data_IF_589276368770
#
_entry.id   IF_589276368770
#
_cell.length_a   1.000
_cell.length_b   1.000
_cell.length_c   1.000
_cell.angle_alpha   90.00
_cell.angle_beta   90.00
_cell.angle_gamma   90.00
#
_symmetry.space_group_name_H-M   'P 1'
#
loop_
_entity.id
_entity.type
_entity.pdbx_description
1 polymer ?
#
# COMPACT_ATOMS: atom_id res chain seq x y z
N UNK A 1 -57.49 -1.97 -10.79
CA UNK A 1 -56.66 -2.50 -11.29
C UNK A 1 -55.22 -2.50 -10.31
N UNK A 2 -54.78 -3.64 -9.85
CA UNK A 2 -53.69 -3.75 -9.12
C UNK A 2 -52.54 -4.50 -10.06
N UNK A 3 -50.91 -3.35 -10.42
CA UNK A 3 -49.86 -4.27 -11.16
C UNK A 3 -49.66 -4.36 -10.06
N UNK A 4 -49.56 -6.58 -10.32
CA UNK A 4 -48.38 -7.37 -9.65
C UNK A 4 -46.80 -7.01 -10.34
N UNK A 5 -45.98 -6.64 -9.44
CA UNK A 5 -44.85 -6.81 -10.19
C UNK A 5 -43.97 -8.39 -9.32
N UNK A 6 -43.66 -8.67 -10.95
CA UNK A 6 -43.28 -10.37 -10.71
C UNK A 6 -41.13 -9.71 -10.47
N UNK A 7 -40.98 -10.63 -9.32
CA UNK A 7 -39.90 -10.40 -9.01
C UNK A 7 -39.24 -11.39 -9.42
N UNK A 8 -37.78 -10.88 -10.22
CA UNK A 8 -36.93 -12.27 -10.79
C UNK A 8 -35.81 -11.94 -10.12
N UNK A 9 -36.04 -13.51 -8.51
CA UNK A 9 -34.99 -13.48 -8.27
C UNK A 9 -33.93 -14.96 -9.03
N UNK A 10 -32.89 -13.56 -8.99
CA UNK A 10 -31.53 -14.21 -10.24
C UNK A 10 -30.56 -14.56 -8.83
N UNK A 11 -30.53 -15.91 -8.51
CA UNK A 11 -29.57 -16.45 -8.41
C UNK A 11 -28.46 -16.72 -8.84
N UNK A 12 -27.34 -15.70 -8.88
CA UNK A 12 -25.90 -15.77 -9.19
C UNK A 12 -25.02 -16.72 -8.44
N UNK A 13 -24.92 -18.05 -8.94
CA UNK A 13 -24.41 -19.37 -8.47
C UNK A 13 -22.69 -18.00 -8.08
N UNK A 14 -22.14 -18.96 -6.76
CA UNK A 14 -20.77 -19.39 -7.00
C UNK A 14 -20.24 -20.11 -7.91
N UNK A 15 -19.17 -19.34 -8.34
CA UNK A 15 -17.98 -20.58 -9.20
C UNK A 15 -16.54 -20.24 -8.36
N UNK A 16 -16.82 -21.71 -7.63
CA UNK A 16 -15.36 -22.05 -6.80
C UNK A 16 -14.70 -22.57 -8.06
N UNK A 17 -13.61 -21.70 -8.39
CA UNK A 17 -12.70 -22.43 -9.71
C UNK A 17 -11.64 -22.81 -8.17
N UNK A 18 -11.40 -24.30 -7.66
CA UNK A 18 -10.12 -24.95 -7.61
C UNK A 18 -9.41 -25.17 -9.04
N UNK A 19 -8.47 -24.19 -9.27
CA UNK A 19 -7.18 -24.65 -9.88
C UNK A 19 -6.81 -25.72 -9.41
N UNK A 20 -6.77 -27.33 -9.83
CA UNK A 20 -5.51 -27.75 -9.39
C UNK A 20 -4.49 -27.62 -10.52
N UNK A 21 -3.12 -26.92 -9.78
CA UNK A 21 -1.66 -26.90 -10.64
C UNK A 21 -1.33 -28.37 -10.46
N UNK A 22 -1.25 -28.83 -11.28
CA UNK A 22 -0.40 -30.54 -12.02
C UNK A 22 0.78 -29.79 -11.53
N UNK A 23 1.70 -29.90 -9.98
CA UNK A 23 2.91 -30.09 -10.61
C UNK A 23 3.80 -31.09 -11.31
N UNK A 24 4.06 -30.83 -12.58
CA UNK A 24 5.05 -32.17 -12.81
C UNK A 24 6.75 -32.04 -11.82
N UNK A 25 6.45 -33.31 -11.41
CA UNK A 25 7.68 -33.58 -11.16
C UNK A 25 8.68 -33.97 -12.23
N UNK A 26 9.39 -32.91 -12.74
CA UNK A 26 10.73 -33.51 -13.44
C UNK A 26 11.63 -34.15 -12.50
N UNK A 27 11.65 -35.05 -13.11
CA UNK A 27 13.10 -36.09 -12.26
C UNK A 27 14.56 -35.48 -12.96
N UNK A 28 15.21 -35.19 -11.67
CA UNK A 28 16.07 -35.09 -11.90
C UNK A 28 17.45 -36.13 -11.57
N UNK A 29 17.62 -37.14 -11.90
CA UNK A 29 18.76 -37.96 -11.60
C UNK A 29 19.33 -37.94 -10.67
N UNK A 30 19.57 -38.44 -9.46
CA UNK A 30 21.19 -38.03 -8.62
C UNK A 30 21.76 -38.93 -8.70
N UNK A 31 22.95 -38.39 -9.51
CA UNK A 31 24.65 -38.68 -9.63
C UNK A 31 25.18 -38.67 -8.67
N UNK A 32 25.19 -39.96 -7.74
CA UNK A 32 26.04 -39.79 -6.67
C UNK A 32 27.59 -39.37 -7.20
N UNK A 33 28.04 -37.88 -6.47
CA UNK A 33 29.37 -37.73 -6.13
C UNK A 33 29.83 -38.19 -5.21
N UNK A 34 30.63 -39.42 -5.49
CA UNK A 34 31.97 -39.42 -4.43
C UNK A 34 32.79 -37.97 -3.72
N UNK A 35 32.47 -38.52 -2.35
CA UNK A 35 32.91 -37.40 -1.46
C UNK A 35 34.56 -37.20 -2.12
N UNK A 36 35.17 -36.31 -2.31
CA UNK A 36 36.63 -36.26 -1.68
C UNK A 36 37.31 -36.42 -0.53
N UNK A 37 38.89 -36.62 -0.75
CA UNK A 37 39.26 -37.72 0.43
C UNK A 37 39.66 -36.19 1.58
N UNK A 38 39.19 -36.87 2.36
CA UNK A 38 39.70 -35.91 3.92
C UNK A 38 41.03 -34.77 3.87
N UNK A 39 41.41 -33.98 3.80
CA UNK A 39 42.43 -32.99 3.80
C UNK A 39 42.63 -32.94 5.29
N UNK A 40 44.29 -33.56 5.63
CA UNK A 40 44.45 -32.94 6.89
C UNK A 40 44.12 -32.31 7.65
N UNK A 41 44.19 -31.98 8.74
CA UNK A 41 43.92 -30.97 9.91
C UNK A 41 45.17 -30.04 10.00
N UNK A 42 44.94 -28.44 9.10
CA UNK A 42 45.82 -28.12 8.68
C UNK A 42 46.61 -27.20 10.76
N UNK A 43 47.73 -27.76 10.65
CA UNK A 43 48.58 -27.31 11.69
C UNK A 43 48.38 -25.84 12.26
N UNK A 44 47.74 -25.42 13.35
CA UNK A 44 47.31 -23.68 13.74
C UNK A 44 48.98 -23.75 13.46
N UNK A 45 48.49 -22.06 12.59
CA UNK A 45 50.07 -21.17 12.62
C UNK A 45 50.57 -21.34 14.34
N UNK A 46 51.88 -20.68 14.09
CA UNK A 46 52.69 -19.96 15.55
C UNK A 46 51.75 -19.22 15.96
N UNK A 47 52.33 -18.84 17.48
CA UNK A 47 51.71 -17.48 18.16
C UNK A 47 51.66 -16.25 17.63
N UNK A 48 53.19 -16.07 16.81
CA UNK A 48 54.02 -14.60 16.78
C UNK A 48 53.76 -14.17 15.48
N UNK A 49 52.53 -14.78 14.40
CA UNK A 49 52.50 -13.28 13.31
C UNK A 49 51.03 -12.78 13.76
N UNK A 50 50.73 -12.10 14.71
CA UNK A 50 49.86 -11.37 14.98
C UNK A 50 50.01 -9.79 14.86
N UNK A 51 51.56 -9.47 15.09
CA UNK A 51 52.38 -8.34 15.48
C UNK A 51 51.84 -7.06 14.58
N UNK A 52 51.35 -7.45 13.18
CA UNK A 52 51.03 -6.40 11.99
C UNK A 52 49.75 -6.50 11.62
N UNK A 53 49.13 -7.10 12.32
CA UNK A 53 47.50 -6.52 11.90
C UNK A 53 47.18 -5.03 12.40
N UNK A 54 47.80 -3.84 10.87
CA UNK A 54 46.94 -2.11 11.68
C UNK A 54 45.57 -2.30 11.72
N UNK A 55 45.63 -1.86 12.73
CA UNK A 55 43.91 -1.68 13.16
C UNK A 55 43.38 -0.43 11.91
N UNK A 56 43.11 -0.90 10.60
CA UNK A 56 42.76 -0.18 10.13
C UNK A 56 41.55 0.65 10.65
N UNK A 57 41.29 2.22 10.90
CA UNK A 57 40.53 2.72 11.81
C UNK A 57 39.34 2.52 10.56
N UNK A 58 37.82 2.34 11.60
CA UNK A 58 36.67 1.58 10.86
C UNK A 58 36.30 2.75 10.30
N UNK A 59 35.84 2.84 9.09
CA UNK A 59 35.05 3.47 7.89
C UNK A 59 33.73 4.56 8.69
N UNK A 60 34.33 5.78 8.95
CA UNK A 60 33.19 6.47 9.83
C UNK A 60 31.46 6.07 9.04
N UNK A 61 30.98 6.17 10.13
CA UNK A 61 28.83 5.64 9.62
C UNK A 61 28.86 6.45 9.34
N UNK A 62 27.57 6.37 7.96
CA UNK A 62 26.69 6.50 7.51
C UNK A 62 26.41 7.49 8.25
N UNK A 63 26.05 8.92 8.12
CA UNK A 63 24.67 9.85 9.22
C UNK A 63 23.41 9.41 8.52
N UNK A 64 22.69 9.12 9.90
CA UNK A 64 21.26 8.70 9.83
C UNK A 64 20.42 9.59 9.06
N UNK A 65 20.02 9.06 8.02
CA UNK A 65 19.09 10.05 7.26
C UNK A 65 17.88 10.74 8.52
N UNK A 66 17.80 12.09 8.14
CA UNK A 66 16.63 13.22 8.57
C UNK A 66 15.56 13.23 8.00
N UNK A 67 14.69 13.21 8.45
CA UNK A 67 13.08 13.25 7.55
C UNK A 67 12.96 14.52 6.99
N UNK A 68 12.71 14.45 5.96
CA UNK A 68 12.18 15.41 4.52
C UNK A 68 11.44 16.78 5.92
N UNK A 69 11.78 17.67 5.43
CA UNK A 69 11.09 19.19 5.26
C UNK A 69 9.57 19.24 5.37
N UNK A 70 9.61 18.74 3.96
CA UNK A 70 8.40 18.66 3.11
C UNK A 70 7.35 17.73 3.88
N UNK A 71 7.82 16.67 4.14
CA UNK A 71 7.14 15.64 5.38
C UNK A 71 6.35 16.05 6.22
N UNK A 72 7.70 16.83 7.29
CA UNK A 72 7.18 17.38 8.25
C UNK A 72 5.87 18.51 8.59
N UNK A 73 6.04 19.46 7.52
CA UNK A 73 4.90 20.09 6.95
C UNK A 73 4.24 19.56 6.59
N UNK A 74 3.90 18.83 5.73
CA UNK A 74 2.18 18.40 5.35
C UNK A 74 2.05 17.27 6.53
N UNK A 75 2.76 16.78 7.42
CA UNK A 75 2.31 15.91 9.12
C UNK A 75 2.06 17.17 9.86
N UNK A 76 1.95 18.73 10.00
CA UNK A 76 1.97 19.47 11.04
C UNK A 76 0.09 20.18 10.29
N UNK A 77 0.13 19.82 9.31
CA UNK A 77 -1.24 20.31 8.88
C UNK A 77 -2.58 19.23 8.62
N UNK A 78 -1.76 17.83 8.19
CA UNK A 78 -3.23 16.80 8.47
C UNK A 78 -3.18 15.62 9.73
N UNK A 79 -2.16 15.70 10.11
CA UNK A 79 -1.97 15.10 11.28
C UNK A 79 -3.37 15.15 12.39
N UNK A 80 -3.25 14.19 12.99
CA UNK A 80 -4.68 13.67 13.45
C UNK A 80 -5.66 13.17 13.33
N UNK A 81 -6.96 12.78 13.96
CA UNK A 81 -7.96 11.71 13.87
C UNK A 81 -9.11 12.61 12.74
N UNK A 82 -9.85 11.94 11.77
CA UNK A 82 -10.54 12.12 11.08
C UNK A 82 -11.88 11.51 11.21
N UNK A 83 -13.17 12.20 11.10
CA UNK A 83 -14.69 11.25 10.79
C UNK A 83 -14.98 11.80 9.62
N UNK A 84 -15.17 10.81 8.68
CA UNK A 84 -15.47 10.80 7.31
C UNK A 84 -17.08 10.67 6.75
N UNK A 85 -17.28 11.02 5.88
CA UNK A 85 -18.82 10.45 5.14
C UNK A 85 -18.52 10.12 3.50
N UNK A 86 -19.28 9.47 2.98
CA UNK A 86 -18.85 9.63 1.34
C UNK A 86 -19.92 8.18 0.76
N UNK A 87 -19.34 8.08 -0.15
CA UNK A 87 -19.81 6.73 -1.02
C UNK A 87 -18.77 6.01 -1.71
N UNK A 88 -18.84 4.42 -2.07
CA UNK A 88 -18.03 3.61 -2.38
C UNK A 88 -18.61 3.30 -3.42
N UNK A 89 -17.84 2.60 -4.68
CA UNK A 89 -18.34 2.39 -5.35
C UNK A 89 -17.33 0.72 -5.94
N UNK A 90 -18.41 -0.18 -6.34
CA UNK A 90 -17.96 -1.88 -7.09
C UNK A 90 -17.65 -1.53 -8.56
N UNK A 91 -16.60 -2.10 -9.51
CA UNK A 91 -16.30 -2.58 -10.26
C UNK A 91 -17.30 -2.43 -11.40
N UNK A 92 -18.58 -3.34 -10.99
CA UNK A 92 -19.70 -2.80 -11.83
C UNK A 92 -20.87 -1.83 -11.63
N UNK A 93 -20.28 -0.38 -10.97
CA UNK A 93 -20.50 0.73 -10.51
C UNK A 93 -21.66 0.49 -9.94
N UNK A 94 -21.77 -0.47 -8.94
CA UNK A 94 -23.04 -0.18 -7.62
C UNK A 94 -22.21 0.49 -6.55
N UNK A 95 -22.92 1.22 -6.01
CA UNK A 95 -22.43 2.21 -5.08
C UNK A 95 -23.00 2.25 -3.62
N UNK A 96 -22.43 2.50 -2.79
CA UNK A 96 -22.96 2.28 -1.13
C UNK A 96 -22.84 3.57 -0.44
N UNK A 97 -23.67 4.04 0.36
CA UNK A 97 -22.98 5.38 1.33
C UNK A 97 -22.50 4.56 2.14
N UNK A 98 -21.34 5.34 3.23
CA UNK A 98 -20.33 4.46 4.59
C UNK A 98 -20.02 6.33 4.81
N UNK A 99 -19.05 5.81 5.80
CA UNK A 99 -18.66 6.78 6.94
C UNK A 99 -17.68 5.97 7.62
N UNK A 100 -16.27 6.36 7.77
CA UNK A 100 -14.84 5.94 8.09
C UNK A 100 -14.18 7.14 8.57
N UNK A 101 -13.41 6.36 9.16
CA UNK A 101 -12.33 7.52 10.56
C UNK A 101 -11.22 7.06 9.52
N UNK A 102 -10.11 8.20 9.19
CA UNK A 102 -8.84 8.38 9.15
C UNK A 102 -8.30 8.61 10.84
N UNK A 103 -7.09 7.83 10.82
CA UNK A 103 -5.69 8.08 11.73
C UNK A 103 -4.78 8.89 11.43
N UNK A 104 -4.09 10.14 11.10
CA UNK A 104 -2.82 10.44 10.52
C UNK A 104 -1.81 10.85 11.82
N UNK A 105 -0.60 10.36 11.74
CA UNK A 105 0.28 10.56 12.79
C UNK A 105 1.80 10.34 12.13
N UNK A 106 2.76 10.72 12.25
CA UNK A 106 4.48 10.74 11.63
C UNK A 106 4.12 8.99 12.69
N UNK A 107 4.99 7.61 11.86
CA UNK A 107 5.26 6.45 12.14
C UNK A 107 6.99 6.04 11.80
N UNK A 108 7.51 5.31 12.30
CA UNK A 108 8.96 5.01 11.75
C UNK A 108 9.78 5.90 11.87
N UNK A 109 10.06 6.20 13.12
CA UNK A 109 11.34 7.50 13.53
C UNK A 109 10.76 8.96 13.13
N UNK A 110 9.59 9.16 12.33
CA UNK A 110 9.03 10.51 11.32
C UNK A 110 9.02 10.09 10.20
N UNK A 111 9.93 9.17 9.64
CA UNK A 111 10.45 9.51 7.94
C UNK A 111 9.15 9.01 7.27
N UNK A 112 7.72 8.52 7.84
CA UNK A 112 6.48 7.95 6.94
C UNK A 112 5.90 8.95 8.27
N UNK A 113 4.57 9.48 7.33
CA UNK A 113 3.22 9.56 7.75
C UNK A 113 2.31 8.25 7.26
N UNK A 114 2.03 7.81 8.59
CA UNK A 114 0.98 6.80 8.38
C UNK A 114 -0.01 7.18 8.48
N UNK A 115 -0.95 6.66 7.76
CA UNK A 115 -2.43 6.89 7.69
C UNK A 115 -3.30 5.72 8.22
N UNK A 116 -3.91 5.68 8.84
CA UNK A 116 -4.97 3.83 9.11
C UNK A 116 -6.43 4.80 8.73
N UNK A 117 -6.97 3.70 7.99
CA UNK A 117 -8.25 4.06 7.17
C UNK A 117 -9.42 2.63 8.04
N UNK A 118 -10.19 2.79 8.10
CA UNK A 118 -11.47 2.00 8.66
C UNK A 118 -12.38 2.58 8.41
N UNK A 119 -13.16 1.52 7.24
CA UNK A 119 -15.09 1.55 6.89
C UNK A 119 -15.19 1.09 8.37
N UNK A 120 -16.78 2.21 8.65
CA UNK A 120 -17.64 1.43 9.71
C UNK A 120 -18.90 0.47 8.92
N UNK A 121 -18.94 -0.17 9.80
CA UNK A 121 -19.72 -1.70 10.07
C UNK A 121 -21.42 -1.08 9.02
N UNK A 122 -21.66 -2.15 7.99
CA UNK A 122 -22.84 -1.66 7.34
C UNK A 122 -23.54 -3.01 7.28
N UNK A 123 -25.02 -3.18 7.00
CA UNK A 123 -25.60 -4.15 6.41
C UNK A 123 -25.06 -4.33 4.80
N UNK A 124 -24.73 -3.47 3.87
CA UNK A 124 -24.30 -3.44 2.92
C UNK A 124 -22.96 -3.65 2.20
N UNK A 125 -22.41 -3.66 3.50
CA UNK A 125 -20.46 -4.05 3.23
C UNK A 125 -20.52 -4.96 4.94
N UNK A 126 -20.68 -6.54 4.71
CA UNK A 126 -20.63 -7.31 6.04
C UNK A 126 -19.00 -7.10 5.97
N UNK A 127 -17.89 -6.95 5.65
CA UNK A 127 -16.78 -6.72 5.56
C UNK A 127 -16.44 -5.50 5.47
N UNK A 128 -16.25 -4.71 6.11
CA UNK A 128 -15.69 -2.98 6.18
C UNK A 128 -14.08 -3.01 5.72
N UNK A 129 -13.54 -2.48 4.97
CA UNK A 129 -12.60 -1.81 4.49
C UNK A 129 -11.53 -1.16 5.51
N UNK A 130 -10.30 -1.75 5.65
CA UNK A 130 -9.45 -1.42 6.31
C UNK A 130 -8.25 -0.88 5.82
N UNK A 131 -7.33 -0.22 5.78
CA UNK A 131 -6.07 0.39 5.18
C UNK A 131 -5.12 0.60 5.90
N UNK A 132 -3.80 0.55 5.97
CA UNK A 132 -2.38 1.69 6.49
C UNK A 132 -1.68 1.84 5.10
N UNK A 133 -1.27 3.29 4.73
CA UNK A 133 -0.81 3.58 4.19
C UNK A 133 0.43 4.77 4.64
N UNK A 134 1.25 4.76 4.07
CA UNK A 134 2.36 5.23 4.65
C UNK A 134 2.99 6.05 3.61
N UNK A 135 2.88 7.40 3.96
CA UNK A 135 3.55 8.38 3.10
C UNK A 135 4.56 9.30 2.93
N UNK A 136 5.67 9.44 2.31
CA UNK A 136 6.91 10.09 2.90
C UNK A 136 7.36 10.85 1.75
N UNK A 137 8.22 11.67 1.39
CA UNK A 137 8.80 12.44 0.15
C UNK A 137 10.54 12.14 0.50
N UNK A 138 10.78 11.75 -1.24
CA UNK A 138 12.18 12.00 -1.84
C UNK A 138 12.47 13.51 -1.97
N UNK A 139 13.79 13.56 -1.64
CA UNK A 139 14.46 15.01 -1.62
C UNK A 139 15.10 14.59 -3.30
N UNK A 140 15.59 13.32 -3.28
CA UNK A 140 16.29 13.18 -4.63
C UNK A 140 15.26 13.36 -6.30
N UNK A 141 14.20 12.61 -5.83
CA UNK A 141 13.36 12.78 -7.26
C UNK A 141 12.59 14.15 -6.66
N UNK A 142 12.43 14.73 -5.73
CA UNK A 142 11.19 15.62 -5.20
C UNK A 142 9.59 15.49 -5.84
N UNK A 143 9.53 13.82 -4.93
CA UNK A 143 8.19 13.48 -5.40
C UNK A 143 8.07 12.41 -3.95
N UNK A 144 6.50 12.60 -3.86
CA UNK A 144 5.98 12.14 -2.65
C UNK A 144 5.77 10.67 -3.29
N UNK A 145 5.76 9.71 -2.49
CA UNK A 145 5.53 8.15 -2.38
C UNK A 145 4.15 7.96 -1.56
N UNK A 146 3.53 7.18 -2.03
CA UNK A 146 2.53 6.55 -1.04
C UNK A 146 2.54 4.87 -1.19
N UNK A 147 2.64 4.00 -0.09
CA UNK A 147 2.01 2.49 -0.33
C UNK A 147 0.97 2.18 0.73
N UNK A 148 0.07 1.52 -0.02
CA UNK A 148 -0.62 0.68 1.02
C UNK A 148 -0.83 -0.45 1.41
N UNK A 149 -1.56 -1.06 2.19
CA UNK A 149 -2.12 -2.66 2.43
C UNK A 149 -3.23 -2.55 3.05
N UNK A 150 -4.24 -3.58 2.65
CA UNK A 150 -6.00 -3.23 2.89
C UNK A 150 -5.81 -4.84 3.53
N UNK A 151 -7.14 -5.04 4.79
CA UNK A 151 -6.97 -6.48 4.99
C UNK A 151 -7.97 -6.94 3.80
N UNK A 152 -7.69 -6.72 2.54
CA UNK A 152 -8.20 -7.87 1.71
C UNK A 152 -6.96 -8.46 1.08
N UNK A 153 -5.79 -8.34 1.37
CA UNK A 153 -4.68 -8.69 0.91
C UNK A 153 -3.97 -7.79 -0.92
N UNK A 154 -4.83 -6.67 -0.33
CA UNK A 154 -4.25 -6.04 -1.62
C UNK A 154 -3.27 -4.76 -1.27
N UNK A 155 -2.17 -4.38 -1.85
CA UNK A 155 -1.39 -3.25 -1.92
C UNK A 155 -1.63 -2.52 -3.16
N UNK A 156 -1.14 -1.42 -2.84
CA UNK A 156 -0.93 -0.37 -3.74
C UNK A 156 0.02 0.71 -3.37
N UNK A 157 0.94 1.19 -4.68
CA UNK A 157 2.32 1.71 -4.93
C UNK A 157 1.53 3.04 -5.83
N UNK A 158 1.94 4.44 -5.12
CA UNK A 158 1.13 5.71 -5.50
C UNK A 158 2.58 6.59 -5.78
N UNK A 159 2.82 7.38 -6.68
CA UNK A 159 3.55 8.53 -6.50
C UNK A 159 2.76 10.12 -6.79
N UNK A 160 3.13 11.22 -6.36
CA UNK A 160 3.07 12.31 -6.69
C UNK A 160 3.81 13.61 -6.83
N UNK A 161 3.88 14.38 -7.61
CA UNK A 161 4.31 15.72 -7.66
C UNK A 161 4.04 16.63 -6.56
N UNK A 162 2.95 16.54 -5.61
CA UNK A 162 2.99 17.32 -4.29
C UNK A 162 1.67 17.72 -4.80
N UNK A 163 1.48 18.83 -4.08
CA UNK A 163 -0.12 19.46 -3.91
C UNK A 163 0.35 20.65 -5.11
N UNK A 164 -0.66 21.20 -5.53
CA UNK A 164 -0.86 22.17 -6.69
C UNK A 164 -0.89 23.51 -5.87
N UNK A 165 -0.55 25.04 -6.40
CA UNK A 165 -0.77 25.91 -5.64
C UNK A 165 -2.22 26.24 -4.52
N UNK A 166 -3.31 25.40 -4.89
CA UNK A 166 -4.62 25.47 -4.32
C UNK A 166 -4.26 24.51 -3.46
N UNK A 167 -3.33 23.58 -3.07
CA UNK A 167 -3.46 22.67 -1.77
C UNK A 167 -3.92 21.58 -2.37
N UNK A 168 -4.97 21.26 -3.92
CA UNK A 168 -5.11 19.87 -3.61
C UNK A 168 -3.74 18.69 -4.56
N UNK A 169 -3.92 17.57 -4.35
CA UNK A 169 -2.78 16.52 -4.73
C UNK A 169 -3.46 15.50 -5.08
N UNK A 170 -2.52 15.29 -6.64
CA UNK A 170 -3.44 13.82 -6.94
C UNK A 170 -2.37 12.86 -6.77
N UNK A 171 -2.73 11.63 -6.53
CA UNK A 171 -1.71 10.33 -6.55
C UNK A 171 -2.36 9.55 -7.45
N UNK A 172 -0.64 8.91 -8.37
CA UNK A 172 -1.22 8.01 -9.82
C UNK A 172 -0.43 6.71 -9.49
N UNK A 173 -1.00 5.52 -9.32
CA UNK A 173 -0.19 4.29 -9.33
C UNK A 173 -0.80 3.33 -9.59
N UNK A 174 -0.18 2.03 -8.93
CA UNK A 174 -1.01 0.82 -9.39
C UNK A 174 -1.35 0.28 -7.72
N UNK A 175 -2.59 -0.90 -7.94
CA UNK A 175 -2.96 -1.26 -6.77
C UNK A 175 -3.05 -2.82 -7.60
N UNK A 176 -2.54 -3.68 -6.65
CA UNK A 176 -3.11 -5.36 -7.15
C UNK A 176 -3.89 -5.78 -5.78
N UNK A 177 -4.61 -6.72 -6.69
CA UNK A 177 -5.37 -7.74 -5.47
C UNK A 177 -6.32 -8.81 -6.69
N UNK A 178 -5.71 -9.61 -5.49
CA UNK A 178 -6.86 -11.33 -5.83
C UNK A 178 -5.83 -11.67 -7.39
N UNK A 179 -4.60 -11.23 -7.60
CA UNK A 179 -3.73 -11.54 -8.57
C UNK A 179 -4.28 -10.51 -9.76
N UNK A 180 -4.88 -9.97 -9.67
CA UNK A 180 -4.99 -8.69 -10.70
C UNK A 180 -4.43 -7.54 -10.17
N UNK A 181 -4.07 -6.44 -11.82
CA UNK A 181 -3.07 -5.25 -11.14
C UNK A 181 -4.43 -4.12 -11.79
N UNK A 182 -4.53 -3.01 -10.82
CA UNK A 182 -5.35 -2.32 -11.61
C UNK A 182 -4.79 -0.64 -11.48
N UNK A 183 -4.86 0.30 -12.51
CA UNK A 183 -3.93 1.45 -12.59
C UNK A 183 -5.24 2.65 -11.27
N UNK A 184 -4.84 3.23 -10.46
CA UNK A 184 -5.23 3.75 -9.87
C UNK A 184 -4.91 4.99 -9.61
N UNK A 185 -5.66 6.50 -9.28
CA UNK A 185 -5.63 7.54 -9.21
C UNK A 185 -6.34 8.37 -7.88
N UNK A 186 -5.95 8.75 -6.88
CA UNK A 186 -6.34 9.34 -5.59
C UNK A 186 -6.28 10.76 -6.03
N UNK A 187 -7.37 11.36 -5.04
CA UNK A 187 -7.18 12.86 -5.35
C UNK A 187 -7.58 13.71 -3.86
N UNK A 188 -6.55 14.13 -3.15
CA UNK A 188 -7.38 15.12 -2.22
C UNK A 188 -7.33 16.47 -2.31
N UNK A 189 -8.28 17.59 -1.69
CA UNK A 189 -8.08 18.67 -1.89
C UNK A 189 -8.44 18.92 -0.59
N UNK A 190 -7.45 20.27 -0.24
CA UNK A 190 -6.99 20.63 1.10
C UNK A 190 -7.23 22.19 1.10
N UNK A 191 -8.19 22.90 0.01
CA UNK A 191 -8.47 24.08 -0.43
C UNK A 191 -9.32 24.51 1.07
N UNK A 192 -10.54 23.60 1.41
CA UNK A 192 -10.84 24.45 2.29
C UNK A 192 -10.50 23.35 3.81
N UNK A 193 -9.86 24.98 4.65
CA UNK A 193 -8.88 24.99 6.02
C UNK A 193 -10.15 23.13 6.76
N UNK A 194 -11.06 23.66 6.97
CA UNK A 194 -12.11 21.96 7.70
C UNK A 194 -12.37 21.37 7.25
N UNK A 195 -12.22 20.92 5.89
CA UNK A 195 -12.71 19.92 5.13
C UNK A 195 -11.59 19.03 4.27
N UNK A 196 -11.52 17.88 4.43
CA UNK A 196 -10.96 16.81 3.28
C UNK A 196 -11.27 16.42 2.60
N UNK A 197 -11.71 16.82 1.10
CA UNK A 197 -12.09 15.81 0.09
C UNK A 197 -11.30 15.24 -0.21
N UNK A 198 -11.79 14.19 -0.64
CA UNK A 198 -11.37 13.02 -1.11
C UNK A 198 -12.06 12.11 -2.08
N UNK A 199 -11.53 11.94 -3.21
CA UNK A 199 -12.10 11.02 -4.16
C UNK A 199 -10.90 10.15 -4.87
N UNK A 200 -10.92 8.56 -5.30
CA UNK A 200 -10.56 8.07 -6.23
C UNK A 200 -11.16 6.89 -7.30
N UNK A 201 -10.48 6.87 -7.91
CA UNK A 201 -10.66 6.12 -9.66
C UNK A 201 -9.39 5.14 -9.73
N UNK A 202 -9.94 4.26 -10.21
CA UNK A 202 -8.96 2.80 -10.58
C UNK A 202 -9.76 2.74 -12.08
N UNK A 203 -8.28 1.69 -13.15
CA UNK A 203 -8.75 1.61 -14.45
C UNK A 203 -8.13 -0.03 -14.40
N UNK A 204 -8.91 -1.11 -14.99
CA UNK A 204 -8.05 -2.02 -15.35
C UNK A 204 -7.82 -2.49 -16.85
N UNK A 205 -7.74 -1.40 -17.67
CA UNK A 205 -7.69 -1.42 -19.13
C UNK A 205 -6.39 -0.35 -19.26
N UNK A 206 -5.49 -0.37 -18.26
CA UNK A 206 -3.94 0.22 -18.28
C UNK A 206 -4.59 1.93 -18.18
N UNK A 207 -5.63 2.68 -18.20
CA UNK A 207 -6.02 3.88 -17.49
C UNK A 207 -6.84 4.59 -18.98
N UNK A 208 -6.91 3.85 -19.85
CA UNK A 208 -7.89 4.19 -20.90
C UNK A 208 -9.36 4.48 -20.41
N UNK A 209 -9.88 3.66 -19.57
CA UNK A 209 -11.02 3.89 -18.96
C UNK A 209 -11.08 3.88 -17.41
N UNK A 210 -11.22 5.04 -17.20
CA UNK A 210 -11.38 4.90 -14.75
C UNK A 210 -13.23 4.82 -14.76
N UNK A 211 -13.13 4.36 -13.93
CA UNK A 211 -13.92 4.26 -12.81
C UNK A 211 -13.96 4.98 -11.27
N UNK A 212 -15.26 5.44 -11.02
CA UNK A 212 -15.30 6.15 -9.56
C UNK A 212 -14.54 4.57 -8.71
N UNK A 213 -13.95 4.96 -7.57
CA UNK A 213 -13.84 3.99 -6.48
C UNK A 213 -14.48 4.67 -5.21
N UNK A 214 -13.95 5.90 -4.86
CA UNK A 214 -15.14 6.34 -3.19
C UNK A 214 -14.92 8.04 -3.90
N UNK A 215 -15.85 8.73 -3.05
CA UNK A 215 -15.29 9.88 -2.97
C UNK A 215 -16.97 10.11 -1.47
N UNK A 216 -15.70 10.88 -0.86
CA UNK A 216 -16.09 11.31 0.80
C UNK A 216 -15.25 12.77 0.97
N UNK A 217 -15.76 13.33 2.17
CA UNK A 217 -15.64 14.56 2.80
C UNK A 217 -15.35 14.08 4.30
N UNK A 218 -13.89 14.72 4.40
CA UNK A 218 -13.53 14.32 6.16
C UNK A 218 -13.81 15.54 7.12
N UNK A 219 -13.63 15.21 7.92
CA UNK A 219 -13.19 16.52 9.23
C UNK A 219 -12.44 16.34 10.27
N UNK A 220 -11.94 17.41 10.96
CA UNK A 220 -10.88 17.05 12.20
C UNK A 220 -12.44 16.33 13.10
N UNK A 221 -11.84 15.48 13.82
CA UNK A 221 -12.45 14.89 14.96
C UNK A 221 -12.05 15.95 16.46
#
# INVERSE_FOLDING_TARGET
MRKTRKTWSVVVGMAALCGAATVATAGGDAAEKKAPPQAGKPKPPPPDDIADIKVVEPPEAPAIPEPAPELLARARKVKGSWKCKGEMFGPDGSGYRTAFTMKVALDLDSMFLRTDFAEGKRKANPRPMKFTAYTTYDPATKAWRQLNVTNYGSWGDATSSGPDADGAITWAGESAMGGMTARVRDHEDWTDKKTWHLWGEFSMDGGKHWLKAYDGSCKKK
#
